data_IF_545947230801
#
_entry.id   IF_545947230801
#
_cell.length_a   1.000
_cell.length_b   1.000
_cell.length_c   1.000
_cell.angle_alpha   90.00
_cell.angle_beta   90.00
_cell.angle_gamma   90.00
#
_symmetry.space_group_name_H-M   'P 1'
#
loop_
_entity.id
_entity.type
_entity.pdbx_description
1 polymer ?
#
# COMPACT_ATOMS: atom_id res chain seq x y z
N UNK A 1 6.32 5.74 22.71
CA UNK A 1 6.57 4.78 21.11
C UNK A 1 8.42 4.48 20.95
N UNK A 2 8.51 3.52 21.58
CA UNK A 2 9.60 2.59 21.43
C UNK A 2 10.44 2.55 19.97
N UNK A 3 9.73 2.30 18.73
CA UNK A 3 10.77 1.88 17.64
C UNK A 3 10.50 2.97 16.77
N UNK A 4 9.69 4.02 16.63
CA UNK A 4 9.94 5.51 16.27
C UNK A 4 11.09 6.20 15.36
N UNK A 5 12.55 5.61 16.25
CA UNK A 5 13.40 6.21 15.72
C UNK A 5 13.83 4.87 14.62
N UNK A 6 13.84 3.47 14.93
CA UNK A 6 14.22 2.83 14.41
C UNK A 6 13.06 2.69 12.61
N UNK A 7 11.97 2.83 13.14
CA UNK A 7 11.33 3.03 11.63
C UNK A 7 11.94 4.40 10.93
N UNK A 8 12.27 5.14 11.11
CA UNK A 8 12.82 6.58 10.24
C UNK A 8 14.03 5.88 9.94
N UNK A 9 14.65 4.99 10.80
CA UNK A 9 16.05 4.36 10.07
C UNK A 9 16.12 3.87 8.61
N UNK A 10 14.58 2.86 8.60
CA UNK A 10 14.29 1.97 7.37
C UNK A 10 14.30 3.11 6.27
N UNK A 11 13.07 4.12 6.67
CA UNK A 11 13.48 5.05 5.48
C UNK A 11 14.52 5.13 5.06
N UNK A 12 15.27 5.67 5.97
CA UNK A 12 16.81 6.08 5.42
C UNK A 12 17.21 5.30 5.03
N UNK A 13 17.54 3.32 4.91
CA UNK A 13 18.37 2.41 4.77
C UNK A 13 17.32 2.91 3.04
N UNK A 14 16.06 2.36 2.79
CA UNK A 14 15.41 2.38 1.63
C UNK A 14 15.84 3.29 0.25
N UNK A 15 16.18 4.92 1.18
CA UNK A 15 16.25 5.61 0.40
C UNK A 15 17.84 5.79 -0.56
N UNK A 16 18.53 4.98 0.19
CA UNK A 16 20.04 4.70 -0.30
C UNK A 16 19.63 4.21 -2.17
N UNK A 17 18.82 3.16 -2.01
CA UNK A 17 18.19 2.40 -3.43
C UNK A 17 17.73 3.19 -4.23
N UNK A 18 16.88 4.05 -3.75
CA UNK A 18 15.49 4.77 -4.23
C UNK A 18 15.45 5.93 -4.03
N UNK A 19 16.71 6.64 -4.91
CA UNK A 19 16.78 8.13 -4.59
C UNK A 19 15.72 9.07 -5.59
N UNK A 20 15.20 10.24 -5.19
CA UNK A 20 14.28 11.83 -5.93
C UNK A 20 12.84 11.23 -5.62
N UNK A 21 12.49 9.76 -4.72
CA UNK A 21 11.09 9.15 -4.45
C UNK A 21 10.88 9.01 -3.14
N UNK A 22 11.31 9.85 -2.31
CA UNK A 22 11.35 10.45 -0.65
C UNK A 22 9.26 9.89 -0.49
N UNK A 23 8.32 10.64 -1.26
CA UNK A 23 7.08 10.82 -0.72
C UNK A 23 6.85 9.55 -1.38
N UNK A 24 7.55 9.24 -1.96
CA UNK A 24 6.33 7.56 -2.49
C UNK A 24 6.92 6.29 -1.83
N UNK A 25 8.77 6.14 -1.05
CA UNK A 25 9.06 5.66 -0.12
C UNK A 25 8.29 5.87 1.25
N UNK A 26 8.09 7.17 1.92
CA UNK A 26 6.78 7.19 3.49
C UNK A 26 5.80 6.46 3.03
N UNK A 27 4.61 6.78 1.83
CA UNK A 27 3.89 6.20 1.07
C UNK A 27 3.44 4.81 1.75
N UNK A 28 4.47 4.01 1.56
CA UNK A 28 5.01 2.67 0.88
C UNK A 28 5.30 2.33 2.42
N UNK A 29 5.89 3.01 3.32
CA UNK A 29 6.06 2.59 4.62
C UNK A 29 5.01 2.91 5.69
N UNK A 30 4.46 3.81 5.37
CA UNK A 30 3.37 4.14 6.21
C UNK A 30 2.23 3.22 5.99
N UNK A 31 1.89 2.54 4.44
CA UNK A 31 0.89 1.47 4.15
C UNK A 31 1.42 -0.19 5.06
N UNK A 32 2.97 -0.23 4.81
CA UNK A 32 3.21 -1.45 5.76
C UNK A 32 3.08 -1.06 7.06
N UNK A 33 3.38 0.04 7.69
CA UNK A 33 3.18 0.01 9.32
C UNK A 33 1.78 -0.07 9.72
N UNK A 34 0.68 0.55 8.64
CA UNK A 34 -0.62 0.38 8.96
C UNK A 34 -1.19 -1.08 8.79
N UNK A 35 -0.56 -2.24 8.28
CA UNK A 35 -0.96 -3.60 7.94
C UNK A 35 -1.33 -3.61 6.47
N UNK A 36 -1.07 -2.27 5.81
CA UNK A 36 -1.66 -2.69 4.45
C UNK A 36 -0.71 -3.04 3.20
N UNK A 37 -1.68 -3.28 2.31
CA UNK A 37 -1.24 -3.52 0.78
C UNK A 37 -1.34 -2.27 -0.25
N UNK A 38 -0.16 -2.37 -0.71
CA UNK A 38 -0.07 -1.24 -1.91
C UNK A 38 -0.13 -1.45 -3.46
N UNK A 39 -0.61 -0.94 -4.00
CA UNK A 39 -0.97 -0.37 -5.63
C UNK A 39 0.33 0.22 -5.85
N UNK A 40 1.21 0.07 -7.17
CA UNK A 40 1.69 1.12 -7.76
C UNK A 40 1.33 0.67 -8.79
N UNK A 41 0.42 1.95 -9.69
CA UNK A 41 0.15 2.73 -10.89
C UNK A 41 1.16 3.45 -11.48
N UNK A 42 2.26 2.54 -12.54
CA UNK A 42 2.98 3.26 -13.27
C UNK A 42 3.67 3.26 -14.44
N UNK A 43 4.38 3.59 -14.95
CA UNK A 43 5.05 3.20 -16.79
C UNK A 43 6.33 2.27 -15.89
N UNK A 44 6.58 1.25 -16.90
CA UNK A 44 8.03 0.32 -17.22
C UNK A 44 9.39 1.34 -16.81
N UNK A 45 10.48 0.05 -16.03
CA UNK A 45 11.54 0.78 -15.63
C UNK A 45 11.66 2.10 -14.53
N UNK A 46 11.00 2.41 -14.00
CA UNK A 46 10.75 3.81 -12.90
C UNK A 46 11.20 2.68 -11.60
N UNK A 47 12.05 1.89 -11.22
CA UNK A 47 12.71 1.11 -10.12
C UNK A 47 11.81 0.58 -8.93
N UNK A 48 9.94 0.03 -9.63
CA UNK A 48 9.28 -0.61 -8.36
C UNK A 48 9.65 -1.84 -8.01
N UNK A 49 10.93 -2.55 -8.75
CA UNK A 49 11.44 -4.02 -8.36
C UNK A 49 12.28 -3.67 -7.21
N UNK A 50 13.12 -2.75 -7.54
CA UNK A 50 14.00 -1.88 -6.73
C UNK A 50 13.45 -1.51 -4.98
N UNK A 51 12.88 -0.61 -5.13
CA UNK A 51 11.92 -0.05 -4.17
C UNK A 51 11.23 -1.48 -3.13
N UNK A 52 10.72 -2.83 -3.69
CA UNK A 52 10.17 -3.28 -2.94
C UNK A 52 11.21 -4.48 -2.39
N UNK A 53 12.12 -4.49 -3.17
CA UNK A 53 13.81 -5.27 -2.91
C UNK A 53 14.12 -4.64 -1.26
N UNK A 54 14.94 -3.10 -2.15
CA UNK A 54 15.47 -2.36 -0.77
C UNK A 54 14.44 -2.41 1.09
N UNK A 55 13.13 -2.38 0.65
CA UNK A 55 11.89 -2.80 1.88
C UNK A 55 12.39 -4.31 2.42
N UNK A 56 12.53 -4.91 1.77
CA UNK A 56 12.43 -6.79 2.18
C UNK A 56 14.25 -6.48 2.67
N UNK A 57 14.99 -5.91 2.21
CA UNK A 57 16.45 -5.71 3.08
C UNK A 57 16.62 -4.91 4.15
N UNK A 58 15.75 -3.70 4.29
CA UNK A 58 16.07 -2.88 5.23
C UNK A 58 15.46 -4.18 6.28
N UNK A 59 14.07 -4.72 6.10
CA UNK A 59 13.31 -4.96 6.90
C UNK A 59 13.79 -6.85 7.50
N UNK A 60 14.75 -7.07 6.72
CA UNK A 60 15.01 -9.00 6.95
C UNK A 60 13.87 -9.13 6.75
N UNK A 61 13.10 -9.33 5.65
CA UNK A 61 12.02 -10.17 5.48
C UNK A 61 12.42 -11.23 4.21
N UNK A 62 11.35 -12.22 4.26
CA UNK A 62 11.51 -13.06 2.88
C UNK A 62 10.47 -12.52 2.10
N UNK A 63 11.29 -12.24 1.28
CA UNK A 63 10.53 -12.06 -0.33
C UNK A 63 9.87 -13.27 -0.90
N UNK A 64 9.45 -12.75 -1.98
CA UNK A 64 8.81 -13.52 -3.30
C UNK A 64 8.44 -12.41 -4.43
N UNK A 65 8.82 -12.88 -5.83
CA UNK A 65 8.12 -12.49 -6.79
C UNK A 65 7.56 -12.64 -7.75
N UNK A 66 6.66 -12.61 -8.63
CA UNK A 66 6.12 -12.57 -9.21
C UNK A 66 5.57 -12.02 -10.94
N UNK A 67 6.22 -11.75 -12.03
CA UNK A 67 5.79 -11.32 -12.83
C UNK A 67 4.61 -12.23 -13.53
N UNK A 68 3.32 -11.45 -13.50
CA UNK A 68 1.89 -12.01 -13.73
C UNK A 68 2.21 -11.76 -15.45
N UNK A 69 1.90 -12.88 -16.29
CA UNK A 69 1.42 -12.98 -17.62
C UNK A 69 0.13 -14.00 -17.32
N UNK A 70 -0.71 -14.00 -18.82
CA UNK A 70 -1.89 -14.65 -19.00
C UNK A 70 -1.60 -16.32 -17.84
N UNK A 71 -0.44 -16.93 -17.98
CA UNK A 71 0.19 -18.15 -17.96
C UNK A 71 0.45 -18.27 -16.37
N UNK A 72 0.18 -17.32 -15.66
CA UNK A 72 0.06 -17.60 -14.08
C UNK A 72 -1.46 -18.12 -13.45
N UNK A 73 -1.20 -19.02 -12.71
CA UNK A 73 -1.76 -19.93 -12.69
C UNK A 73 -2.30 -19.64 -10.65
N UNK A 74 -3.46 -19.71 -10.24
CA UNK A 74 -3.93 -19.53 -8.86
C UNK A 74 -2.95 -20.35 -8.18
N UNK A 75 -2.83 -21.52 -8.33
CA UNK A 75 -1.69 -22.49 -7.96
C UNK A 75 -0.30 -22.17 -7.61
N UNK A 76 0.03 -21.45 -8.51
CA UNK A 76 1.42 -20.57 -8.16
C UNK A 76 1.76 -19.99 -7.67
N UNK A 77 0.41 -19.04 -7.31
CA UNK A 77 0.04 -18.13 -5.63
C UNK A 77 0.29 -19.16 -4.58
N UNK A 78 -0.90 -19.97 -4.16
CA UNK A 78 -0.97 -20.22 -3.18
C UNK A 78 -0.39 -21.88 -2.79
N UNK A 79 -0.13 -22.67 -3.82
CA UNK A 79 0.85 -24.06 -3.93
C UNK A 79 -0.84 -25.10 -4.07
N UNK A 80 -0.17 -26.07 -4.15
CA UNK A 80 -0.73 -27.22 -4.74
C UNK A 80 -0.01 -28.49 -3.74
N UNK A 81 -1.08 -29.36 -3.70
CA UNK A 81 -0.56 -30.70 -3.44
C UNK A 81 -0.78 -31.72 -4.27
N UNK A 82 1.03 -32.68 -4.03
CA UNK A 82 1.25 -33.62 -4.92
C UNK A 82 1.21 -34.35 -3.96
N UNK A 83 0.54 -36.00 -4.51
CA UNK A 83 0.62 -37.30 -4.11
C UNK A 83 2.14 -37.68 -4.32
N UNK A 84 2.54 -38.38 -3.17
CA UNK A 84 3.33 -39.07 -2.98
C UNK A 84 3.89 -40.88 -2.90
N UNK A 85 4.08 -41.32 -3.73
CA UNK A 85 3.35 -42.75 -3.77
C UNK A 85 4.77 -43.25 -2.66
N UNK A 86 5.84 -43.38 -2.64
CA UNK A 86 6.74 -43.24 -1.29
C UNK A 86 6.16 -43.74 0.01
N UNK A 87 5.35 -42.70 0.36
CA UNK A 87 4.68 -42.13 1.65
C UNK A 87 3.53 -42.64 1.90
N UNK A 88 2.77 -43.06 0.55
CA UNK A 88 1.05 -42.72 0.38
C UNK A 88 0.25 -41.43 0.67
N UNK A 89 1.04 -40.39 0.76
CA UNK A 89 0.41 -38.99 1.50
C UNK A 89 0.67 -37.63 -0.08
N UNK A 90 -0.47 -36.92 0.23
CA UNK A 90 -0.39 -35.75 -0.08
C UNK A 90 0.36 -34.43 0.35
N UNK A 91 1.65 -33.98 -0.48
CA UNK A 91 2.53 -33.39 0.57
C UNK A 91 2.07 -32.07 -0.52
N UNK A 92 1.90 -30.81 0.00
CA UNK A 92 1.84 -29.11 -0.15
C UNK A 92 3.15 -28.95 -0.49
N UNK A 93 3.18 -28.26 -1.69
CA UNK A 93 4.07 -27.54 -2.09
C UNK A 93 3.72 -25.61 -2.01
N UNK A 94 4.42 -25.19 -1.00
CA UNK A 94 3.82 -23.33 -0.75
C UNK A 94 4.04 -22.70 -2.11
N UNK A 95 2.89 -21.88 -2.54
CA UNK A 95 3.50 -21.51 -3.27
C UNK A 95 3.66 -19.96 -3.32
N UNK A 96 3.88 -18.79 -3.97
CA UNK A 96 4.99 -17.52 -4.25
C UNK A 96 4.29 -17.01 -2.77
N UNK A 97 3.07 -16.92 -2.35
CA UNK A 97 2.50 -15.59 -1.54
C UNK A 97 2.60 -16.00 0.18
N UNK A 98 3.39 -17.49 0.20
CA UNK A 98 4.05 -17.80 1.49
C UNK A 98 5.66 -17.33 1.86
N UNK A 99 5.27 -15.97 1.71
CA UNK A 99 6.49 -15.00 2.29
C UNK A 99 6.14 -13.39 3.26
N UNK A 100 6.66 -12.78 3.66
CA UNK A 100 6.64 -11.33 4.41
C UNK A 100 6.42 -10.57 3.06
N UNK A 101 7.09 -10.48 2.23
CA UNK A 101 7.15 -9.33 1.20
C UNK A 101 6.65 -9.57 -0.45
N UNK A 102 5.59 -10.12 -0.84
CA UNK A 102 5.52 -9.98 -1.83
C UNK A 102 4.80 -9.38 -2.88
N UNK A 103 6.06 -9.30 -4.30
CA UNK A 103 6.16 -8.78 -5.32
C UNK A 103 5.17 -9.14 -6.34
N UNK A 104 3.97 -8.39 -6.89
CA UNK A 104 3.22 -9.00 -7.89
C UNK A 104 3.52 -8.01 -9.41
N UNK A 105 4.69 -7.89 -10.05
CA UNK A 105 4.62 -7.78 -11.22
C UNK A 105 3.37 -7.39 -11.92
N UNK A 106 2.94 -6.37 -12.90
CA UNK A 106 1.55 -6.10 -14.24
C UNK A 106 0.66 -7.24 -13.55
N UNK A 107 0.12 -7.02 -12.34
CA UNK A 107 -1.24 -8.14 -12.01
C UNK A 107 -1.77 -7.87 -13.17
N UNK A 108 -2.77 -6.53 -13.77
CA UNK A 108 -3.65 -6.64 -14.59
C UNK A 108 -3.10 -7.45 -15.90
N UNK A 109 -2.38 -8.19 -16.10
CA UNK A 109 -1.98 -9.64 -16.85
C UNK A 109 -2.07 -10.39 -17.34
N UNK A 110 -2.67 -11.19 -15.65
CA UNK A 110 -3.06 -11.99 -15.40
C UNK A 110 -4.29 -12.34 -15.91
N UNK A 111 -4.98 -14.14 -15.53
CA UNK A 111 -6.27 -14.03 -15.27
C UNK A 111 -7.14 -13.38 -14.20
N UNK A 112 -8.52 -13.41 -14.11
CA UNK A 112 -9.46 -12.63 -13.34
C UNK A 112 -9.42 -13.94 -12.17
N UNK A 113 -8.95 -14.70 -12.33
CA UNK A 113 -9.22 -16.10 -11.38
C UNK A 113 -7.67 -16.11 -10.76
N UNK A 114 -6.74 -15.79 -11.38
CA UNK A 114 -5.28 -15.78 -10.19
C UNK A 114 -5.26 -14.01 -9.70
N UNK A 115 -5.97 -13.22 -10.01
CA UNK A 115 -6.24 -12.05 -9.43
C UNK A 115 -6.75 -12.61 -7.94
N UNK A 116 -8.18 -12.52 -8.42
CA UNK A 116 -8.65 -12.92 -7.04
C UNK A 116 -8.05 -13.94 -6.11
N UNK A 117 -7.42 -14.88 -6.09
CA UNK A 117 -6.62 -15.68 -5.42
C UNK A 117 -5.23 -14.95 -4.80
N UNK A 118 -4.97 -13.47 -5.31
CA UNK A 118 -4.09 -13.11 -4.45
C UNK A 118 -4.98 -11.82 -3.82
N UNK A 119 -6.06 -11.04 -4.01
CA UNK A 119 -6.95 -10.62 -3.81
C UNK A 119 -7.60 -11.58 -2.15
N UNK A 120 -7.88 -12.38 -2.43
CA UNK A 120 -8.47 -13.36 -1.21
C UNK A 120 -7.20 -13.36 -0.38
N UNK A 121 -5.96 -13.59 -0.46
CA UNK A 121 -4.98 -13.83 0.60
C UNK A 121 -4.45 -12.66 1.28
N UNK A 122 -4.53 -11.72 0.29
CA UNK A 122 -4.66 -10.29 1.05
C UNK A 122 -5.53 -9.96 1.89
N UNK A 123 -6.83 -10.45 1.83
CA UNK A 123 -7.77 -10.14 2.82
C UNK A 123 -8.35 -10.73 3.72
N UNK A 124 -7.68 -12.22 3.38
CA UNK A 124 -7.57 -13.14 5.03
C UNK A 124 -6.69 -13.60 5.61
N UNK A 125 -5.57 -13.47 5.37
CA UNK A 125 -4.06 -13.58 5.62
C UNK A 125 -3.71 -14.77 6.14
N UNK A 126 -4.39 -16.05 4.57
CA UNK A 126 -4.33 -17.55 4.69
C UNK A 126 -4.50 -17.88 3.26
N UNK A 127 -4.00 -19.13 3.00
CA UNK A 127 -4.42 -20.15 1.47
C UNK A 127 -5.10 -20.98 2.36
N UNK A 128 -6.39 -21.91 1.04
CA UNK A 128 -6.82 -22.94 1.68
C UNK A 128 -7.09 -23.88 0.37
N UNK A 129 -5.74 -24.96 0.33
CA UNK A 129 -5.28 -25.57 -0.49
C UNK A 129 -6.04 -27.19 -0.31
N UNK A 130 -6.60 -27.88 -0.82
CA UNK A 130 -7.28 -29.34 -0.61
C UNK A 130 -7.84 -29.31 0.89
N UNK A 131 -8.93 -28.23 1.30
CA UNK A 131 -9.71 -27.92 2.43
C UNK A 131 -8.52 -27.94 3.53
N UNK A 132 -7.56 -27.19 3.38
CA UNK A 132 -6.59 -27.31 4.63
C UNK A 132 -5.95 -25.84 4.53
N UNK A 133 -6.79 -25.13 5.69
CA UNK A 133 -6.32 -23.47 5.37
C UNK A 133 -5.11 -23.59 6.49
N UNK A 134 -4.10 -22.39 5.70
CA UNK A 134 -2.72 -22.01 6.00
C UNK A 134 -2.62 -20.73 6.16
N UNK A 135 -1.81 -20.05 7.70
CA UNK A 135 -1.70 -18.68 7.83
C UNK A 135 -0.76 -18.61 6.73
N UNK A 136 -0.54 -17.23 5.85
CA UNK A 136 0.24 -17.08 5.26
C UNK A 136 1.60 -16.24 6.09
N UNK A 137 3.27 -16.02 6.10
CA UNK A 137 3.90 -15.58 7.09
C UNK A 137 3.35 -14.47 7.56
N UNK A 138 3.56 -13.90 8.94
CA UNK A 138 3.21 -12.35 9.37
C UNK A 138 4.29 -11.82 9.74
N UNK A 139 4.71 -10.19 9.58
CA UNK A 139 3.59 -9.43 8.63
C UNK A 139 3.72 -9.79 7.49
N UNK A 140 2.84 -9.82 6.57
CA UNK A 140 2.60 -9.81 5.22
C UNK A 140 2.49 -8.39 4.46
N UNK A 141 3.03 -8.41 3.55
CA UNK A 141 2.79 -6.99 2.51
C UNK A 141 2.52 -7.42 1.17
N UNK A 142 1.41 -7.42 0.07
CA UNK A 142 1.83 -7.07 -1.11
C UNK A 142 1.60 -5.74 -1.93
N UNK A 143 3.26 -5.88 -2.63
CA UNK A 143 2.99 -4.49 -3.23
C UNK A 143 2.95 -5.28 -5.02
N UNK A 144 1.93 -4.52 -5.37
CA UNK A 144 1.37 -5.14 -6.16
C UNK A 144 1.34 -3.70 -7.64
N UNK A 145 2.12 -4.07 -8.66
CA UNK A 145 2.45 -3.22 -9.59
C UNK A 145 1.30 -2.96 -11.21
N UNK A 146 0.75 -2.28 -11.54
CA UNK A 146 -0.31 -2.25 -12.85
C UNK A 146 0.17 -1.32 -13.85
N UNK A 147 0.24 -1.39 -15.09
CA UNK A 147 0.31 -0.25 -16.14
C UNK A 147 -0.89 -0.02 -16.37
N UNK A 148 -1.31 1.39 -16.25
CA UNK A 148 -2.65 2.18 -16.55
C UNK A 148 -2.33 2.22 -18.20
N UNK A 149 -1.43 1.75 -18.93
CA UNK A 149 -1.79 2.83 -20.41
C UNK A 149 -1.59 0.86 -21.20
N UNK A 150 -3.06 1.18 -21.63
CA UNK A 150 -3.65 0.16 -22.30
C UNK A 150 -2.41 -0.89 -23.05
N UNK A 151 -1.24 -2.03 -22.96
CA UNK A 151 -0.96 -2.73 -23.41
C UNK A 151 -1.65 -3.63 -24.16
N UNK A 152 -1.44 -3.83 -25.44
CA UNK A 152 -2.18 -5.27 -25.53
C UNK A 152 -2.44 -6.10 -24.73
N UNK A 153 -3.45 -6.68 -24.74
CA UNK A 153 -3.84 -8.05 -23.30
C UNK A 153 -4.00 -7.87 -21.88
N UNK A 154 -3.99 -6.66 -21.65
CA UNK A 154 -4.53 -6.19 -20.14
C UNK A 154 -5.44 -5.81 -19.77
N UNK A 155 -6.07 -6.12 -18.65
CA UNK A 155 -7.34 -6.51 -17.82
C UNK A 155 -7.20 -5.57 -16.51
N UNK A 156 -8.06 -4.15 -16.73
CA UNK A 156 -8.05 -3.35 -15.30
C UNK A 156 -8.84 -4.03 -14.40
N UNK A 157 -7.95 -4.15 -13.14
CA UNK A 157 -8.60 -4.28 -12.01
C UNK A 157 -10.19 -3.71 -11.90
N UNK A 158 -11.25 -4.87 -11.54
CA UNK A 158 -12.65 -4.02 -10.84
C UNK A 158 -12.06 -2.92 -9.59
N UNK A 159 -12.97 -2.04 -9.55
CA UNK A 159 -13.06 -0.99 -8.52
C UNK A 159 -13.41 -1.71 -7.63
N UNK A 160 -14.06 -2.59 -7.03
CA UNK A 160 -14.20 -3.88 -6.21
C UNK A 160 -12.77 -4.70 -5.74
N UNK A 161 -11.67 -4.37 -6.53
CA UNK A 161 -10.37 -4.85 -6.40
C UNK A 161 -9.91 -4.32 -5.93
N UNK A 162 -9.17 -3.31 -6.47
CA UNK A 162 -8.91 -1.77 -6.16
C UNK A 162 -8.94 -1.39 -4.42
N UNK A 163 -10.55 -1.51 -4.12
CA UNK A 163 -10.57 -0.67 -2.60
C UNK A 163 -9.99 -1.62 -2.17
N UNK A 164 -9.28 -3.17 -2.33
CA UNK A 164 -8.40 -3.39 -1.04
C UNK A 164 -6.87 -3.24 -0.66
N UNK A 165 -6.60 -2.53 -1.87
CA UNK A 165 -5.44 -1.97 -1.65
C UNK A 165 -5.77 -0.79 -1.01
N UNK A 166 -4.32 -0.28 0.10
CA UNK A 166 -4.93 0.54 0.98
C UNK A 166 -4.57 1.63 0.24
N UNK A 167 -3.29 1.76 -0.45
CA UNK A 167 -3.04 2.92 -0.72
C UNK A 167 -2.77 2.67 -2.28
N UNK A 168 -2.66 3.43 -3.31
CA UNK A 168 -2.23 3.65 -4.84
C UNK A 168 -0.88 4.88 -4.96
N UNK A 169 0.11 4.32 -5.08
CA UNK A 169 1.24 5.22 -5.06
C UNK A 169 2.10 5.44 -6.20
N UNK A 170 1.81 6.65 -6.90
CA UNK A 170 3.01 6.79 -8.80
C UNK A 170 4.26 6.94 -7.64
N UNK A 171 5.51 6.58 -8.69
CA UNK A 171 6.39 6.83 -8.96
C UNK A 171 7.11 7.84 -9.35
N UNK A 172 6.72 7.85 -10.99
CA UNK A 172 7.36 8.97 -11.89
C UNK A 172 8.46 8.81 -12.34
N UNK A 173 8.76 9.52 -13.34
CA UNK A 173 10.28 9.28 -13.68
C UNK A 173 11.07 10.02 -12.46
N UNK A 174 12.01 9.56 -12.47
CA UNK A 174 13.23 10.55 -11.41
C UNK A 174 13.58 11.80 -12.37
N UNK A 175 13.75 12.45 -11.07
CA UNK A 175 14.41 13.84 -11.58
C UNK A 175 15.68 14.19 -11.74
N UNK A 176 16.15 14.95 -12.83
CA UNK A 176 17.41 15.10 -13.17
C UNK A 176 18.68 14.55 -12.23
N UNK A 177 18.57 15.22 -11.08
CA UNK A 177 19.40 14.59 -9.91
C UNK A 177 19.81 13.24 -9.84
N UNK A 178 18.58 12.58 -9.24
CA UNK A 178 18.68 11.54 -9.25
C UNK A 178 18.67 10.33 -10.66
N UNK A 179 18.55 10.65 -11.93
CA UNK A 179 19.02 10.46 -13.00
C UNK A 179 20.26 10.03 -13.35
N UNK A 180 21.05 11.44 -12.96
CA UNK A 180 22.24 11.75 -12.65
C UNK A 180 23.19 10.69 -11.82
N UNK A 181 22.38 10.39 -10.22
CA UNK A 181 23.35 9.57 -9.23
C UNK A 181 22.62 8.21 -9.73
N UNK A 182 21.65 8.18 -10.40
CA UNK A 182 21.57 6.28 -11.05
C UNK A 182 22.53 5.82 -11.58
N UNK A 183 22.83 6.63 -12.89
CA UNK A 183 24.05 6.75 -13.82
C UNK A 183 25.35 6.51 -13.16
N UNK A 184 25.52 7.67 -12.53
CA UNK A 184 27.31 7.49 -11.60
C UNK A 184 27.08 5.97 -10.61
N UNK A 185 25.65 5.70 -10.11
CA UNK A 185 25.88 4.52 -9.67
C UNK A 185 25.65 3.10 -9.92
N UNK A 186 25.47 2.99 -11.44
CA UNK A 186 25.70 1.74 -11.84
C UNK A 186 27.42 1.63 -11.85
N UNK A 187 28.00 2.35 -12.03
CA UNK A 187 29.79 2.52 -11.93
C UNK A 187 30.37 1.74 -10.55
N UNK A 188 29.59 1.69 -9.84
CA UNK A 188 30.32 1.43 -7.95
C UNK A 188 29.28 0.10 -7.53
N UNK A 189 28.74 -0.42 -8.26
CA UNK A 189 27.72 -1.77 -7.78
C UNK A 189 26.07 -0.94 -7.37
N UNK A 190 25.53 -2.02 -7.27
CA UNK A 190 23.82 -2.21 -7.44
C UNK A 190 24.17 -1.19 -5.89
N UNK A 191 22.84 -0.14 -6.25
CA UNK A 191 22.59 1.09 -5.46
C UNK A 191 21.48 0.05 -4.15
N UNK A 192 21.39 -1.29 -4.43
CA UNK A 192 19.89 -1.79 -3.50
C UNK A 192 21.37 -2.58 -2.80
N UNK A 193 22.44 -3.09 -3.35
CA UNK A 193 23.92 -3.39 -2.26
C UNK A 193 24.10 -2.89 -1.12
N UNK A 194 23.97 -1.64 -0.73
CA UNK A 194 24.06 -0.44 -0.06
C UNK A 194 22.75 -0.55 1.12
N UNK A 195 21.96 -0.82 1.37
CA UNK A 195 20.68 -1.13 2.27
C UNK A 195 21.07 -2.13 3.06
N UNK A 196 21.03 -1.80 4.12
CA UNK A 196 21.28 -2.70 5.12
C UNK A 196 20.39 -3.15 6.46
N UNK A 197 19.82 -4.23 7.14
CA UNK A 197 18.77 -4.91 7.66
C UNK A 197 19.36 -4.04 8.98
N UNK A 198 17.86 -2.58 9.42
CA UNK A 198 18.04 -2.17 10.77
C UNK A 198 16.96 -2.65 11.11
N UNK A 199 15.67 -3.44 11.28
CA UNK A 199 15.04 -3.85 12.01
C UNK A 199 14.33 -5.13 11.16
N UNK A 200 13.64 -6.14 12.01
CA UNK A 200 13.24 -7.29 11.16
C UNK A 200 11.85 -7.43 11.56
N UNK A 201 11.40 -9.14 11.25
CA UNK A 201 10.09 -9.22 11.25
C UNK A 201 9.29 -8.99 12.71
N UNK A 202 9.89 -9.27 13.79
CA UNK A 202 9.36 -9.20 14.68
C UNK A 202 9.13 -7.11 15.29
N UNK A 203 10.39 -6.83 14.92
CA UNK A 203 9.90 -5.50 15.21
C UNK A 203 9.04 -4.95 14.35
N UNK A 204 8.73 -5.36 12.97
CA UNK A 204 7.79 -4.41 12.20
C UNK A 204 6.15 -4.81 12.90
N UNK A 205 5.88 -6.04 13.34
CA UNK A 205 4.87 -6.50 14.16
C UNK A 205 4.54 -5.58 15.17
N UNK A 206 6.02 -5.02 16.42
CA UNK A 206 5.85 -4.32 17.22
C UNK A 206 5.56 -2.95 17.07
N UNK A 207 5.96 -2.05 15.46
CA UNK A 207 5.70 -1.27 14.97
C UNK A 207 4.18 -1.05 14.85
N UNK A 208 3.55 -2.32 14.05
CA UNK A 208 2.47 -1.98 13.45
C UNK A 208 1.68 -2.23 14.91
N UNK A 209 1.64 -2.75 15.85
CA UNK A 209 1.14 -2.58 17.15
C UNK A 209 1.32 -1.36 17.85
N UNK A 210 2.33 -0.14 18.00
CA UNK A 210 2.37 0.66 18.40
C UNK A 210 1.58 1.96 17.25
N UNK A 211 1.27 1.97 16.05
CA UNK A 211 0.79 2.39 15.08
C UNK A 211 -0.90 1.87 15.42
N UNK A 212 -0.99 1.00 16.07
CA UNK A 212 -2.75 1.00 15.99
C UNK A 212 -2.64 0.98 17.29
N UNK A 213 -2.09 1.64 18.16
CA UNK A 213 -2.97 2.39 19.97
C UNK A 213 -2.76 4.10 19.58
N UNK A 214 -1.86 4.63 18.45
CA UNK A 214 -1.95 5.76 18.13
C UNK A 214 -3.69 6.43 18.04
N UNK A 215 -3.58 7.59 19.00
CA UNK A 215 -4.56 8.19 19.81
C UNK A 215 -5.48 8.47 18.61
N UNK A 216 -6.72 8.64 18.64
CA UNK A 216 -7.44 9.32 17.55
C UNK A 216 -8.55 9.59 17.55
N UNK A 217 -8.85 11.08 18.33
CA UNK A 217 -9.82 11.91 18.62
C UNK A 217 -11.21 11.24 17.96
N UNK A 218 -12.02 11.79 18.79
CA UNK A 218 -13.91 11.56 17.91
C UNK A 218 -14.12 12.58 16.98
N UNK A 219 -13.85 13.63 16.87
CA UNK A 219 -13.59 14.89 16.29
C UNK A 219 -12.93 14.24 14.91
N UNK A 220 -11.49 13.63 15.26
CA UNK A 220 -11.06 13.01 13.90
C UNK A 220 -11.60 11.97 12.94
N UNK A 221 -12.32 10.68 13.78
CA UNK A 221 -13.22 10.20 13.21
C UNK A 221 -14.27 10.60 12.64
N UNK A 222 -15.09 11.88 12.68
CA UNK A 222 -15.89 12.25 12.67
C UNK A 222 -15.66 13.22 11.08
N UNK A 223 -14.37 14.11 11.11
CA UNK A 223 -13.65 14.72 9.62
C UNK A 223 -13.13 13.26 8.73
N UNK A 224 -13.29 12.36 9.38
CA UNK A 224 -12.73 11.31 8.38
C UNK A 224 -14.28 10.63 7.38
N UNK A 225 -15.06 10.63 8.63
CA UNK A 225 -16.18 10.22 8.09
C UNK A 225 -16.77 11.68 7.20
N UNK A 226 -17.24 12.51 7.14
CA UNK A 226 -17.12 13.66 6.99
C UNK A 226 -16.98 13.91 4.97
N UNK A 227 -15.25 13.52 5.12
CA UNK A 227 -15.05 13.51 3.64
C UNK A 227 -15.69 12.28 2.87
N UNK A 228 -15.60 11.17 3.44
CA UNK A 228 -16.75 9.71 2.69
C UNK A 228 -17.63 10.16 2.51
N UNK A 229 -18.41 10.72 3.44
CA UNK A 229 -20.00 11.28 3.32
C UNK A 229 -19.92 12.49 1.95
N UNK A 230 -19.04 13.36 2.22
CA UNK A 230 -19.22 14.60 0.88
C UNK A 230 -18.84 13.65 -0.28
N UNK A 231 -17.89 12.56 -0.48
CA UNK A 231 -17.53 12.39 -1.72
C UNK A 231 -18.80 11.05 -2.11
N UNK A 232 -19.59 11.03 -1.33
CA UNK A 232 -20.43 9.76 -1.96
C UNK A 232 -21.84 10.71 -2.15
N UNK A 233 -21.72 12.03 -1.58
CA UNK A 233 -23.25 13.00 -2.36
C UNK A 233 -22.44 13.87 -3.40
N UNK A 234 -21.13 13.64 -3.89
CA UNK A 234 -20.80 14.87 -4.73
C UNK A 234 -21.19 14.60 -6.01
N UNK A 235 -21.61 15.44 -6.71
CA UNK A 235 -22.98 15.46 -7.77
C UNK A 235 -21.62 14.85 -9.27
N UNK A 236 -20.13 15.08 -9.02
CA UNK A 236 -19.08 14.51 -10.02
C UNK A 236 -18.95 13.07 -10.09
N UNK A 237 -19.46 12.03 -9.15
CA UNK A 237 -18.69 11.11 -8.56
C UNK A 237 -19.71 10.23 -9.01
N UNK A 238 -19.72 8.84 -9.52
CA UNK A 238 -20.59 7.89 -9.80
C UNK A 238 -19.74 6.98 -9.03
N UNK A 239 -18.76 6.79 -8.14
CA UNK A 239 -18.59 6.28 -7.11
C UNK A 239 -17.74 6.96 -5.85
N UNK A 240 -18.13 7.16 -4.53
CA UNK A 240 -17.35 7.68 -3.53
C UNK A 240 -16.71 6.94 -2.64
N UNK A 241 -16.27 7.03 -2.38
CA UNK A 241 -15.27 6.21 -0.81
C UNK A 241 -15.92 5.14 -0.12
N UNK A 242 -15.60 4.04 -0.25
CA UNK A 242 -16.16 3.16 0.78
C UNK A 242 -16.39 2.97 2.52
N UNK A 243 -17.11 2.37 2.88
CA UNK A 243 -16.22 1.79 4.26
C UNK A 243 -14.77 1.45 4.78
N UNK A 244 -14.45 1.10 3.53
CA UNK A 244 -13.32 0.01 3.78
C UNK A 244 -12.56 1.36 3.58
N UNK A 245 -12.73 2.13 2.58
CA UNK A 245 -11.52 3.47 2.68
C UNK A 245 -11.50 4.47 3.77
N UNK A 246 -12.62 4.68 4.59
CA UNK A 246 -12.42 5.34 6.08
C UNK A 246 -11.45 4.28 6.80
N UNK A 247 -11.60 2.92 7.30
CA UNK A 247 -11.19 2.33 8.13
C UNK A 247 -9.55 2.04 7.61
N UNK A 248 -8.96 1.99 5.89
CA UNK A 248 -7.69 2.60 5.16
C UNK A 248 -7.26 3.84 5.78
N UNK A 249 -8.03 4.89 5.88
CA UNK A 249 -7.87 5.95 5.78
C UNK A 249 -7.61 6.71 7.49
N UNK A 250 -8.27 6.08 8.29
CA UNK A 250 -7.75 6.01 9.73
C UNK A 250 -6.81 5.49 10.20
N UNK A 251 -6.27 4.17 8.96
CA UNK A 251 -4.91 3.32 9.77
C UNK A 251 -3.98 3.98 9.09
N UNK A 252 -3.84 4.52 7.92
CA UNK A 252 -2.66 5.60 7.08
C UNK A 252 -2.35 6.56 8.11
N UNK A 253 -3.78 7.35 8.60
CA UNK A 253 -3.45 8.95 9.29
C UNK A 253 -2.78 8.29 10.56
N UNK A 254 -2.60 7.28 11.61
CA UNK A 254 -2.19 7.03 12.74
C UNK A 254 -0.47 6.22 12.36
N UNK A 255 -0.71 5.70 11.02
CA UNK A 255 0.81 5.72 10.35
C UNK A 255 1.54 6.73 10.59
N UNK A 256 1.17 7.97 9.56
CA UNK A 256 1.51 9.29 9.50
C UNK A 256 1.71 10.00 10.89
N UNK A 257 0.62 9.98 11.94
CA UNK A 257 1.57 10.76 13.16
C UNK A 257 2.48 9.95 13.63
N UNK A 258 2.45 8.56 13.57
CA UNK A 258 3.81 7.97 14.39
C UNK A 258 5.09 8.14 13.64
N UNK A 259 5.01 7.97 12.45
CA UNK A 259 5.77 8.41 11.43
C UNK A 259 6.71 9.87 12.09
N UNK A 260 5.83 10.88 12.48
CA UNK A 260 6.18 12.09 12.94
C UNK A 260 6.38 12.26 14.35
N UNK A 261 6.52 11.40 15.18
CA UNK A 261 7.01 11.25 16.40
C UNK A 261 6.15 10.98 17.54
N UNK A 262 4.33 11.37 17.09
CA UNK A 262 3.46 11.73 17.83
C UNK A 262 2.02 10.24 18.08
N UNK A 263 1.65 10.62 19.17
CA UNK A 263 1.17 8.78 19.91
C UNK A 263 -0.44 9.46 19.56
N UNK A 264 -0.35 10.94 18.78
CA UNK A 264 -1.96 11.17 18.13
C UNK A 264 -2.18 11.97 17.47
N UNK A 265 -3.54 11.79 16.80
CA UNK A 265 -3.33 12.24 15.42
C UNK A 265 -3.75 13.59 15.01
N UNK A 266 -3.52 14.00 13.88
CA UNK A 266 -3.92 15.62 14.04
C UNK A 266 -4.73 16.00 12.70
N UNK A 267 -4.93 16.90 11.92
CA UNK A 267 -5.83 17.17 10.98
C UNK A 267 -5.22 17.09 9.75
N UNK A 268 -3.74 17.80 9.90
CA UNK A 268 -2.90 17.22 8.98
C UNK A 268 -2.27 16.02 8.17
N UNK A 269 -2.20 14.84 9.41
CA UNK A 269 -2.21 13.64 8.79
C UNK A 269 -3.17 13.16 7.98
N UNK A 270 -4.78 13.84 8.21
CA UNK A 270 -5.40 13.19 7.17
C UNK A 270 -5.23 13.71 5.95
N UNK A 271 -5.09 14.74 5.78
CA UNK A 271 -5.26 15.76 4.71
C UNK A 271 -3.84 15.08 3.82
N UNK A 272 -2.60 14.72 4.54
CA UNK A 272 -1.27 14.00 4.08
C UNK A 272 -1.09 12.63 3.41
N UNK A 273 -2.50 11.76 3.53
CA UNK A 273 -2.51 10.46 3.06
C UNK A 273 -4.12 10.64 2.53
N UNK A 274 -4.88 11.59 2.22
CA UNK A 274 -6.06 11.20 1.45
C UNK A 274 -5.83 11.02 0.31
N UNK A 275 -4.87 11.71 -1.10
CA UNK A 275 -4.68 11.41 -1.56
C UNK A 275 -4.48 10.21 -2.27
N UNK A 276 -3.32 9.13 -1.65
CA UNK A 276 -3.13 8.16 -1.74
C UNK A 276 -3.79 6.83 -1.29
N UNK A 277 -4.91 7.30 -0.61
CA UNK A 277 -5.84 6.25 0.18
C UNK A 277 -7.37 6.51 -0.93
N UNK A 278 -7.82 7.61 -1.55
CA UNK A 278 -8.91 7.92 -1.98
C UNK A 278 -8.73 8.07 -3.52
N UNK A 279 -7.36 8.02 -3.87
CA UNK A 279 -7.61 8.95 -5.71
C UNK A 279 -8.45 7.16 -6.47
N UNK A 280 -7.81 5.82 -6.12
CA UNK A 280 -7.98 4.62 -6.97
C UNK A 280 -9.54 4.31 -6.80
N UNK A 281 -10.17 4.75 -5.53
CA UNK A 281 -11.14 4.92 -5.24
C UNK A 281 -12.50 5.87 -5.59
N UNK A 282 -12.14 6.65 -6.00
CA UNK A 282 -13.11 7.89 -6.59
C UNK A 282 -13.54 7.38 -8.18
N UNK A 283 -14.51 7.61 -8.68
CA UNK A 283 -14.89 7.50 -10.06
C UNK A 283 -15.76 8.46 -10.30
N UNK A 284 -15.26 9.31 -11.52
CA UNK A 284 -15.79 10.28 -12.00
C UNK A 284 -17.14 9.60 -12.48
N UNK A 285 -17.98 10.02 -12.67
CA UNK A 285 -19.33 10.19 -14.05
C UNK A 285 -19.02 10.23 -15.47
N UNK A 286 -20.10 9.92 -15.84
CA UNK A 286 -19.09 10.51 -17.58
C UNK A 286 -19.41 11.85 -17.78
N UNK A 287 -20.74 12.59 -16.91
CA UNK A 287 -20.83 13.52 -17.11
C UNK A 287 -19.49 15.05 -17.02
N UNK A 288 -19.08 14.95 -15.37
CA UNK A 288 -18.12 14.91 -14.90
C UNK A 288 -16.47 14.97 -15.63
N UNK A 289 -16.45 14.04 -16.34
CA UNK A 289 -15.34 13.68 -17.09
C UNK A 289 -15.38 13.94 -18.87
N UNK A 290 -16.78 13.99 -19.41
CA UNK A 290 -16.69 15.24 -20.67
C UNK A 290 -16.39 16.49 -20.25
N UNK A 291 -16.66 16.92 -19.25
CA UNK A 291 -16.83 18.65 -18.65
C UNK A 291 -15.22 18.97 -18.32
N UNK A 292 -14.09 17.91 -18.17
CA UNK A 292 -13.21 18.10 -17.97
C UNK A 292 -12.66 18.20 -16.54
N UNK A 293 -13.62 17.44 -15.89
CA UNK A 293 -13.00 17.47 -14.35
C UNK A 293 -12.02 16.26 -14.09
N UNK A 294 -11.33 16.15 -12.79
CA UNK A 294 -10.55 15.50 -12.81
C UNK A 294 -10.82 14.93 -11.22
N UNK A 295 -10.33 13.46 -10.75
CA UNK A 295 -10.19 12.77 -9.81
C UNK A 295 -9.61 13.88 -8.65
N UNK A 296 -8.42 14.35 -9.12
CA UNK A 296 -7.61 15.48 -8.33
C UNK A 296 -8.04 17.13 -8.12
N UNK A 297 -9.04 17.44 -9.33
CA UNK A 297 -9.67 18.55 -8.67
C UNK A 297 -10.75 18.33 -7.66
N UNK A 298 -11.73 17.36 -7.61
CA UNK A 298 -12.62 16.65 -7.24
C UNK A 298 -11.91 16.73 -5.34
N UNK A 299 -11.38 16.18 -5.01
CA UNK A 299 -10.38 15.05 -4.17
C UNK A 299 -9.78 17.03 -3.00
N UNK A 300 -9.28 17.80 -3.81
CA UNK A 300 -8.88 19.27 -3.56
C UNK A 300 -10.35 19.94 -3.30
N UNK A 301 -11.20 19.77 -3.57
CA UNK A 301 -12.41 20.65 -3.53
C UNK A 301 -13.18 19.56 -2.23
N UNK A 302 -13.35 18.51 -1.82
CA UNK A 302 -13.71 17.28 -0.63
C UNK A 302 -12.54 18.47 0.55
N UNK A 303 -11.32 18.08 0.35
CA UNK A 303 -10.48 18.65 1.26
C UNK A 303 -10.52 19.90 2.01
N UNK A 304 -10.87 20.86 0.98
CA UNK A 304 -11.33 22.41 1.07
C UNK A 304 -12.69 22.67 1.60
N UNK A 305 -13.81 22.17 1.11
CA UNK A 305 -15.15 22.15 1.49
C UNK A 305 -15.48 21.72 2.97
N UNK A 306 -15.15 20.43 3.44
CA UNK A 306 -15.19 19.91 4.28
C UNK A 306 -14.48 20.26 5.67
N UNK A 307 -14.83 21.01 6.95
CA UNK A 307 -14.37 21.80 7.48
C UNK A 307 -13.24 21.03 8.86
N UNK A 308 -12.48 21.22 8.57
CA UNK A 308 -11.45 20.72 9.15
C UNK A 308 -11.18 21.02 11.09
N UNK A 309 -11.33 19.50 11.94
CA UNK A 309 -11.56 19.93 13.20
C UNK A 309 -10.43 20.82 13.62
N UNK A 310 -11.30 21.86 14.77
CA UNK A 310 -10.42 22.70 15.83
C UNK A 310 -10.44 21.84 17.02
N UNK A 311 -9.16 23.21 17.68
CA UNK A 311 -8.69 22.44 19.27
C UNK A 311 -10.43 23.16 19.85
N UNK A 312 -10.97 22.77 20.34
CA UNK A 312 -12.28 23.76 20.79
C UNK A 312 -11.04 24.29 22.00
N UNK A 313 -11.25 25.86 22.46
CA UNK A 313 -10.97 26.48 23.18
C UNK A 313 -11.47 26.15 23.99
N UNK A 314 -10.39 26.01 25.52
CA UNK A 314 -10.72 25.67 26.56
C UNK A 314 -11.47 26.65 27.03
N UNK A 315 -12.87 26.43 27.12
CA UNK A 315 -13.90 27.97 27.93
C UNK A 315 -12.47 28.58 29.47
N UNK A 316 -12.04 29.12 29.23
CA UNK A 316 -11.53 30.20 30.12
C UNK A 316 -12.26 31.11 31.15
N UNK A 317 -13.57 30.14 31.41
CA UNK A 317 -14.71 30.56 32.76
C UNK A 317 -14.72 29.36 33.52
N UNK A 318 -13.61 29.82 34.61
CA UNK A 318 -13.29 29.16 36.13
C UNK A 318 -12.78 30.02 37.04
N UNK A 319 -13.81 30.98 37.16
CA UNK A 319 -13.65 31.70 38.73
C UNK A 319 -14.55 31.35 39.53
#
# INVERSE_FOLDING_TARGET
>A
MQYTQQAAAVTAEVNKAVQGKQQTVNTIWMAMLAGGHVLIEDIPGVGKTTLALAFARALDLKESRVQFTPDVLPSDLVGFSVYQKETGKFVYHAGAVMCNLFLGDEINRTSSRTQSALLEVMEEGTVTVDGVTRPVPAPFTVIATQNPIGAAGTQMLPQSQLDRFMVCAVMGYPDEEAELAILAGQSKGRLLDRVRPVAGQADLLAMQQEVSTVFVHELMYRYIVALAQASRKDPRLAVGLSPRATLALTSMTRAAAYLAGRDFVAPQDVTAVFDVVARHRLVLNDQARAGGETVDSVMQDLLRTVPRPRPEKADRHGR
#
